data_IF_743649604297
#
_entry.id   IF_743649604297
#
_cell.length_a   1.000
_cell.length_b   1.000
_cell.length_c   1.000
_cell.angle_alpha   90.00
_cell.angle_beta   90.00
_cell.angle_gamma   90.00
#
_symmetry.space_group_name_H-M   'P 1'
#
loop_
_entity.id
_entity.type
_entity.pdbx_description
1 polymer ?
#
# COMPACT_ATOMS: atom_id res chain seq x y z
N UNK A 1 3.09 15.95 8.68
CA UNK A 1 4.32 15.60 9.86
C UNK A 1 4.55 14.30 9.42
N UNK A 2 5.17 13.36 9.65
CA UNK A 2 5.49 11.90 9.22
C UNK A 2 6.47 11.82 10.38
N UNK A 3 5.74 10.98 11.93
CA UNK A 3 6.28 10.25 13.13
C UNK A 3 6.83 9.25 12.79
N UNK A 4 8.08 8.85 12.84
CA UNK A 4 8.75 7.63 12.73
C UNK A 4 8.54 7.00 13.70
N UNK A 5 7.83 5.73 13.34
CA UNK A 5 8.13 4.28 14.79
C UNK A 5 9.44 4.37 15.17
N UNK A 6 9.09 3.58 16.30
CA UNK A 6 10.90 2.91 16.85
C UNK A 6 11.26 1.77 15.73
N UNK A 7 10.63 1.41 15.35
CA UNK A 7 11.13 -0.18 13.99
C UNK A 7 11.76 1.11 12.91
N UNK A 8 11.07 1.91 12.71
CA UNK A 8 11.84 2.73 11.32
C UNK A 8 12.79 3.42 11.71
N UNK A 9 12.78 4.06 13.00
CA UNK A 9 14.12 4.79 13.72
C UNK A 9 15.29 3.73 13.65
N UNK A 10 15.21 2.40 13.77
CA UNK A 10 16.00 1.52 13.98
C UNK A 10 16.74 0.71 12.97
N UNK A 11 16.00 0.97 11.70
CA UNK A 11 15.91 0.69 10.21
C UNK A 11 16.89 1.54 9.73
N UNK A 12 16.62 3.10 9.83
CA UNK A 12 17.52 4.06 9.04
C UNK A 12 19.22 4.12 10.54
N UNK A 13 18.94 4.23 11.25
CA UNK A 13 19.80 3.65 12.25
C UNK A 13 21.28 2.54 11.94
N UNK A 14 20.86 1.34 11.77
CA UNK A 14 21.17 0.67 11.54
C UNK A 14 21.81 0.23 9.60
N UNK A 15 20.81 0.94 9.19
CA UNK A 15 21.27 1.39 7.31
C UNK A 15 22.45 2.48 7.51
N UNK A 16 22.55 3.07 8.64
CA UNK A 16 23.36 4.34 8.59
C UNK A 16 24.93 3.87 9.04
N UNK A 17 24.70 2.79 10.33
CA UNK A 17 25.98 2.47 10.57
C UNK A 17 26.40 1.06 9.97
N UNK A 18 25.90 0.46 8.98
CA UNK A 18 26.20 -0.30 7.55
C UNK A 18 27.01 0.08 6.51
N UNK A 19 26.11 0.94 5.76
CA UNK A 19 26.28 1.48 4.94
C UNK A 19 27.46 2.86 5.00
N UNK A 20 27.27 3.48 5.98
CA UNK A 20 28.00 5.40 5.96
C UNK A 20 28.75 5.40 6.84
N UNK A 21 30.21 5.92 6.77
CA UNK A 21 31.41 6.59 8.02
C UNK A 21 30.73 8.16 8.21
N UNK A 22 31.56 8.45 9.32
CA UNK A 22 30.79 10.28 9.66
C UNK A 22 31.14 10.41 8.94
N UNK A 23 32.76 10.56 8.23
CA UNK A 23 32.83 11.67 6.79
C UNK A 23 32.03 11.87 5.54
N UNK A 24 31.45 10.06 5.18
CA UNK A 24 30.76 9.83 4.26
C UNK A 24 28.88 10.75 4.79
N UNK A 25 28.63 10.98 5.74
CA UNK A 25 27.44 10.96 6.56
C UNK A 25 27.32 12.90 6.38
N UNK A 26 28.42 13.81 6.86
CA UNK A 26 29.04 14.88 6.52
C UNK A 26 28.90 15.28 5.42
N UNK A 27 29.46 14.49 4.14
CA UNK A 27 29.64 14.77 2.82
C UNK A 27 28.45 14.68 2.43
N UNK A 28 27.57 13.70 2.80
CA UNK A 28 25.98 13.06 2.06
C UNK A 28 25.06 14.54 3.26
N UNK A 29 25.53 14.77 3.88
CA UNK A 29 24.22 16.21 5.02
C UNK A 29 24.84 17.58 4.15
N UNK A 30 25.99 17.81 3.47
CA UNK A 30 26.34 18.84 2.88
C UNK A 30 26.27 18.77 1.81
N UNK A 31 25.95 17.28 0.51
CA UNK A 31 26.02 17.77 -0.56
C UNK A 31 24.75 17.57 -0.62
N UNK A 32 23.97 16.76 -0.45
CA UNK A 32 22.19 16.62 -0.75
C UNK A 32 21.26 17.12 0.22
N UNK A 33 21.47 17.83 1.56
CA UNK A 33 20.68 18.65 2.53
C UNK A 33 21.16 20.18 2.71
N UNK A 34 22.44 20.43 2.15
CA UNK A 34 22.88 22.01 2.09
C UNK A 34 23.35 21.91 3.83
N UNK A 35 23.38 21.21 4.28
CA UNK A 35 23.61 21.12 5.98
C UNK A 35 24.87 20.14 6.48
N UNK A 36 25.29 21.22 7.62
CA UNK A 36 26.67 20.53 8.34
C UNK A 36 26.21 19.70 9.42
N UNK A 37 26.91 18.25 9.38
CA UNK A 37 26.68 17.03 10.25
C UNK A 37 26.69 17.69 11.67
N UNK A 38 28.20 18.37 11.95
CA UNK A 38 28.93 19.03 13.14
C UNK A 38 27.83 20.27 13.65
N UNK A 39 26.72 20.74 12.86
CA UNK A 39 25.76 21.79 13.28
C UNK A 39 24.39 21.01 13.87
N UNK A 40 24.33 19.71 13.41
CA UNK A 40 23.03 19.14 13.91
C UNK A 40 23.13 17.91 15.08
N UNK A 41 24.79 17.41 14.72
CA UNK A 41 25.13 16.16 15.94
C UNK A 41 26.37 16.66 16.18
N UNK A 42 25.92 16.33 17.66
CA UNK A 42 27.50 16.29 18.42
C UNK A 42 28.29 15.72 18.02
N UNK A 43 29.73 16.20 18.46
CA UNK A 43 30.47 15.38 17.76
C UNK A 43 30.74 13.88 19.02
N UNK A 44 30.48 12.98 18.44
CA UNK A 44 30.69 11.55 19.18
C UNK A 44 30.78 9.89 18.48
N UNK A 45 30.14 9.36 18.80
CA UNK A 45 29.97 8.26 18.17
C UNK A 45 29.37 8.27 16.91
N UNK A 46 29.56 7.55 16.25
CA UNK A 46 29.13 7.20 14.52
C UNK A 46 27.63 6.63 14.78
N UNK A 47 27.70 5.82 15.63
CA UNK A 47 26.01 5.27 16.51
C UNK A 47 25.15 6.53 17.34
N UNK A 48 25.40 7.39 17.65
CA UNK A 48 24.67 8.40 18.41
C UNK A 48 24.72 9.34 17.18
N UNK A 49 25.05 9.79 16.21
CA UNK A 49 25.04 10.35 15.30
C UNK A 49 24.32 10.32 13.93
N UNK A 50 24.38 9.13 14.25
CA UNK A 50 23.03 8.10 13.05
C UNK A 50 21.98 8.49 13.75
N UNK A 51 21.94 8.26 15.12
CA UNK A 51 20.93 8.33 15.86
C UNK A 51 19.86 9.61 16.37
N UNK A 52 20.98 11.18 15.98
CA UNK A 52 20.50 12.22 16.17
C UNK A 52 20.40 12.50 15.06
N UNK A 53 20.66 12.41 14.28
CA UNK A 53 20.79 12.58 12.61
C UNK A 53 19.54 12.07 12.27
N UNK A 54 18.46 11.10 12.61
CA UNK A 54 17.32 10.48 12.02
C UNK A 54 15.79 11.39 13.49
N UNK A 55 16.80 11.38 14.50
CA UNK A 55 15.53 12.25 15.09
C UNK A 55 15.38 13.74 14.42
N UNK A 56 16.52 14.58 13.85
CA UNK A 56 16.85 15.90 13.41
C UNK A 56 15.87 16.19 11.98
N UNK A 57 16.26 15.08 11.33
CA UNK A 57 15.16 14.90 10.07
C UNK A 57 13.80 14.41 10.53
N UNK A 58 13.43 13.73 11.63
CA UNK A 58 12.04 13.51 11.98
C UNK A 58 11.46 14.80 12.77
N UNK A 59 12.42 15.56 13.47
CA UNK A 59 12.03 17.10 13.61
C UNK A 59 11.52 18.00 12.90
N UNK A 60 12.47 17.87 11.26
CA UNK A 60 12.31 18.90 10.59
C UNK A 60 11.40 18.47 9.91
N UNK A 61 10.58 17.41 9.86
CA UNK A 61 10.05 17.02 8.54
C UNK A 61 10.93 16.34 7.18
N UNK A 62 12.27 16.63 7.49
CA UNK A 62 12.77 15.87 6.27
C UNK A 62 13.36 14.80 6.29
N UNK A 63 12.53 13.86 6.42
CA UNK A 63 12.80 12.35 6.77
C UNK A 63 12.89 11.85 5.25
N UNK A 64 12.56 11.97 4.47
CA UNK A 64 12.08 11.74 3.43
C UNK A 64 13.14 12.03 2.44
N UNK A 65 13.56 13.44 2.46
CA UNK A 65 14.81 13.46 1.90
C UNK A 65 15.71 13.02 2.27
N UNK A 66 16.17 12.67 3.77
CA UNK A 66 17.21 12.17 3.99
C UNK A 66 17.99 10.89 3.41
N UNK A 67 16.44 9.94 3.85
CA UNK A 67 15.95 8.94 3.07
C UNK A 67 16.50 8.55 1.18
N UNK A 68 16.20 9.43 0.78
CA UNK A 68 16.35 9.75 -0.44
C UNK A 68 17.91 9.78 -0.69
N UNK A 69 18.20 10.43 0.01
CA UNK A 69 20.05 11.28 -0.24
C UNK A 69 20.75 9.87 0.23
N UNK A 70 20.30 8.99 1.26
CA UNK A 70 20.97 7.56 1.51
C UNK A 70 21.21 6.62 0.70
N UNK A 71 20.01 6.21 -0.03
CA UNK A 71 19.48 5.74 -0.95
C UNK A 71 20.17 5.63 -2.54
N UNK A 72 20.59 7.16 -2.85
CA UNK A 72 21.13 7.81 -3.65
C UNK A 72 22.77 7.52 -3.60
N UNK A 73 23.04 7.55 -2.53
CA UNK A 73 24.27 7.66 -2.22
C UNK A 73 24.88 5.79 -2.30
N UNK A 74 24.38 5.66 -1.79
CA UNK A 74 24.43 3.55 -1.09
C UNK A 74 23.54 2.96 -1.89
N UNK A 75 23.00 2.55 -3.36
CA UNK A 75 21.97 1.88 -3.84
C UNK A 75 22.36 0.75 -4.00
N UNK A 76 23.77 0.20 -3.83
CA UNK A 76 24.45 -1.32 -3.56
C UNK A 76 24.21 -2.04 -2.42
N UNK A 77 24.12 -1.39 -1.27
CA UNK A 77 23.80 -1.51 0.18
C UNK A 77 22.39 -2.16 0.25
N UNK A 78 22.34 -3.37 0.71
CA UNK A 78 20.76 -3.80 0.75
C UNK A 78 20.17 -3.35 2.00
N UNK A 79 20.58 -3.29 2.87
CA UNK A 79 20.27 -2.12 4.07
C UNK A 79 19.74 -0.92 3.73
N UNK A 80 20.20 -0.39 2.98
CA UNK A 80 19.87 1.06 2.16
C UNK A 80 18.95 1.26 1.56
N UNK A 81 18.81 -0.07 0.49
CA UNK A 81 17.73 -0.04 -0.68
C UNK A 81 16.71 -0.67 0.32
N UNK A 82 16.64 -1.59 1.75
CA UNK A 82 15.14 -1.70 2.19
C UNK A 82 14.78 -0.41 2.88
N UNK A 83 15.22 0.70 2.78
CA UNK A 83 15.05 2.21 3.08
C UNK A 83 13.95 2.52 1.80
N UNK A 84 13.84 2.05 1.20
CA UNK A 84 13.30 2.45 -0.15
C UNK A 84 11.93 2.29 0.01
N UNK A 85 11.51 1.38 0.92
CA UNK A 85 10.25 0.56 1.53
C UNK A 85 9.37 1.39 2.50
N UNK A 86 10.34 2.64 3.34
CA UNK A 86 9.62 3.54 3.98
C UNK A 86 9.52 4.84 3.14
N UNK A 87 10.05 4.77 2.05
CA UNK A 87 10.03 6.25 0.95
C UNK A 87 8.64 6.13 0.22
N UNK A 88 8.34 4.91 -0.08
CA UNK A 88 6.89 3.91 0.09
C UNK A 88 5.69 4.68 0.53
N UNK A 89 5.04 5.13 0.88
CA UNK A 89 4.15 5.67 2.10
C UNK A 89 3.49 4.52 1.95
N UNK A 90 3.85 3.15 2.42
CA UNK A 90 2.89 2.29 2.72
C UNK A 90 2.18 2.71 3.96
N UNK A 91 0.79 2.73 3.83
CA UNK A 91 -0.18 4.03 4.11
C UNK A 91 0.00 3.39 6.03
N UNK A 92 0.28 4.29 7.09
CA UNK A 92 0.02 3.72 8.43
C UNK A 92 -1.81 3.42 8.66
N UNK A 93 -2.75 2.56 7.96
CA UNK A 93 -3.96 2.26 7.41
C UNK A 93 -3.66 0.98 6.84
N UNK A 94 -2.72 -0.13 7.72
CA UNK A 94 -3.01 -1.41 7.54
C UNK A 94 -4.12 -2.24 7.54
N UNK A 95 -4.87 -1.60 8.91
CA UNK A 95 -6.30 -2.36 9.29
C UNK A 95 -7.72 -2.60 8.21
N UNK A 96 -7.83 -1.12 7.34
CA UNK A 96 -8.49 -1.40 6.41
C UNK A 96 -7.67 -1.53 4.95
N UNK A 97 -6.75 -1.50 4.67
CA UNK A 97 -6.15 -2.57 3.15
C UNK A 97 -6.27 -3.61 3.00
N UNK A 98 -5.39 -4.69 4.27
CA UNK A 98 -5.62 -5.67 4.32
C UNK A 98 -7.31 -6.27 4.41
N UNK A 99 -8.10 -5.73 5.41
CA UNK A 99 -9.35 -6.07 5.27
C UNK A 99 -10.39 -5.75 4.01
N UNK A 100 -9.86 -4.59 3.50
CA UNK A 100 -10.37 -4.50 1.78
C UNK A 100 -9.82 -5.39 1.26
N UNK A 101 -8.75 -6.04 1.13
CA UNK A 101 -8.11 -7.10 0.03
C UNK A 101 -8.54 -8.54 0.39
N UNK A 102 -8.61 -9.00 1.71
CA UNK A 102 -9.72 -10.62 2.64
C UNK A 102 -10.69 -10.11 1.80
N UNK A 103 -11.91 -8.64 2.34
CA UNK A 103 -12.98 -9.00 1.32
C UNK A 103 -13.06 -9.00 -0.32
N UNK A 104 -12.53 -8.06 -0.65
CA UNK A 104 -12.38 -8.33 -2.56
C UNK A 104 -11.98 -10.29 -2.95
N UNK A 105 -11.11 -10.61 -1.86
CA UNK A 105 -10.77 -11.81 -2.16
C UNK A 105 -12.14 -13.01 -1.88
N UNK A 106 -12.14 -12.71 -0.86
CA UNK A 106 -14.24 -13.26 -0.94
C UNK A 106 -15.01 -13.22 -1.51
N UNK A 107 -15.27 -11.82 -2.03
CA UNK A 107 -16.02 -11.63 -3.28
C UNK A 107 -15.51 -12.80 -4.30
N UNK A 108 -14.53 -12.09 -4.82
CA UNK A 108 -13.95 -13.46 -6.01
C UNK A 108 -14.18 -14.65 -5.78
N UNK A 109 -14.00 -15.15 -4.87
CA UNK A 109 -14.02 -16.12 -4.26
C UNK A 109 -15.71 -16.87 -4.69
N UNK A 110 -17.01 -16.29 -3.81
CA UNK A 110 -18.07 -16.12 -3.86
C UNK A 110 -18.74 -15.75 -5.44
N UNK A 111 -17.78 -14.84 -6.05
CA UNK A 111 -18.68 -14.90 -7.79
C UNK A 111 -18.17 -16.05 -8.46
N UNK A 112 -17.01 -16.64 -8.41
CA UNK A 112 -16.46 -17.83 -9.10
C UNK A 112 -17.22 -19.38 -8.88
N UNK A 113 -17.70 -19.18 -7.40
CA UNK A 113 -18.62 -19.89 -6.84
C UNK A 113 -19.81 -20.02 -7.53
N UNK A 114 -20.36 -18.98 -7.21
CA UNK A 114 -22.02 -18.76 -7.18
C UNK A 114 -22.35 -18.52 -9.32
N UNK A 115 -21.66 -17.96 -9.72
CA UNK A 115 -21.14 -17.59 -10.61
C UNK A 115 -19.86 -18.37 -11.95
N UNK A 116 -20.23 -19.52 -11.78
CA UNK A 116 -18.77 -19.97 -12.46
C UNK A 116 -18.70 -20.46 -14.17
N UNK A 117 -19.89 -19.63 -14.65
CA UNK A 117 -20.06 -19.39 -16.42
C UNK A 117 -19.90 -17.98 -16.18
N UNK A 118 -19.19 -17.16 -17.42
CA UNK A 118 -18.97 -16.28 -17.93
C UNK A 118 -20.17 -15.41 -18.46
N UNK A 119 -21.02 -16.47 -19.00
CA UNK A 119 -22.77 -16.12 -19.27
C UNK A 119 -23.23 -15.42 -18.45
N UNK A 120 -23.01 -16.03 -16.74
CA UNK A 120 -24.33 -15.36 -15.94
C UNK A 120 -23.68 -14.27 -15.53
N UNK A 121 -22.52 -14.29 -15.56
CA UNK A 121 -21.35 -12.45 -15.09
C UNK A 121 -21.78 -11.68 -16.04
N UNK A 122 -21.71 -12.02 -16.99
CA UNK A 122 -22.10 -10.95 -18.54
C UNK A 122 -24.01 -10.39 -17.81
N UNK A 123 -24.97 -11.26 -17.98
CA UNK A 123 -26.29 -11.14 -17.43
C UNK A 123 -26.04 -10.02 -15.55
N UNK A 124 -25.46 -10.73 -14.79
CA UNK A 124 -25.17 -10.07 -13.95
C UNK A 124 -25.04 -8.27 -13.80
N UNK A 125 -23.89 -8.21 -14.77
CA UNK A 125 -23.09 -7.11 -14.74
C UNK A 125 -23.72 -5.86 -15.84
N UNK A 126 -24.80 -6.47 -16.59
CA UNK A 126 -25.62 -5.65 -17.36
C UNK A 126 -26.92 -6.19 -16.47
N UNK A 127 -27.57 -6.22 -15.92
CA UNK A 127 -28.71 -6.34 -15.03
C UNK A 127 -28.17 -4.99 -14.03
N UNK A 128 -27.30 -5.38 -13.21
CA UNK A 128 -27.16 -4.32 -12.02
C UNK A 128 -26.52 -2.74 -13.10
N UNK A 129 -25.25 -2.72 -13.87
CA UNK A 129 -25.13 -1.33 -14.51
C UNK A 129 -25.13 -0.96 -15.64
N UNK A 130 -25.68 -2.15 -16.71
CA UNK A 130 -25.78 -1.70 -18.21
C UNK A 130 -24.60 -1.55 -18.62
N UNK A 131 -23.51 -2.50 -18.30
CA UNK A 131 -22.31 -2.29 -19.02
C UNK A 131 -22.04 -3.76 -19.45
N UNK A 132 -21.62 -3.87 -20.65
CA UNK A 132 -20.36 -5.00 -21.04
C UNK A 132 -19.69 -5.87 -20.29
N UNK A 133 -20.05 -7.09 -20.06
CA UNK A 133 -18.55 -7.78 -18.86
C UNK A 133 -17.41 -7.36 -19.55
N UNK A 134 -17.19 -7.54 -21.21
CA UNK A 134 -16.25 -7.50 -22.03
C UNK A 134 -15.57 -6.02 -21.95
N UNK A 135 -16.19 -5.20 -21.72
CA UNK A 135 -15.76 -3.31 -21.66
C UNK A 135 -15.13 -3.30 -20.26
N UNK A 136 -15.80 -4.02 -19.30
CA UNK A 136 -15.34 -3.61 -18.01
C UNK A 136 -14.09 -4.52 -17.29
N UNK A 137 -14.29 -6.05 -17.48
CA UNK A 137 -13.59 -6.44 -17.17
C UNK A 137 -12.98 -8.11 -17.83
N UNK A 138 -12.39 -7.50 -18.90
CA UNK A 138 -11.70 -8.43 -19.86
C UNK A 138 -11.17 -9.77 -19.46
N UNK A 139 -10.74 -10.71 -20.07
CA UNK A 139 -9.80 -11.53 -19.14
C UNK A 139 -9.86 -13.44 -20.33
N UNK A 140 -8.69 -14.18 -20.16
CA UNK A 140 -8.87 -15.34 -21.09
C UNK A 140 -9.54 -16.42 -20.23
N UNK A 141 -9.54 -16.22 -19.16
CA UNK A 141 -10.38 -17.34 -17.70
C UNK A 141 -11.51 -16.25 -17.14
N UNK A 142 -12.19 -17.33 -16.75
CA UNK A 142 -13.41 -16.98 -15.72
C UNK A 142 -12.24 -16.47 -14.46
N UNK A 143 -11.34 -16.97 -14.18
CA UNK A 143 -10.67 -16.74 -12.87
C UNK A 143 -9.87 -15.17 -13.13
N UNK A 144 -9.28 -14.59 -14.32
CA UNK A 144 -9.20 -13.33 -14.48
C UNK A 144 -10.06 -12.28 -14.61
N UNK A 145 -11.14 -12.87 -15.20
CA UNK A 145 -12.36 -11.79 -15.31
C UNK A 145 -13.28 -11.84 -14.24
N UNK A 146 -13.20 -12.79 -12.87
CA UNK A 146 -13.56 -12.16 -11.85
C UNK A 146 -12.72 -11.41 -10.94
N UNK A 147 -11.20 -11.69 -11.46
CA UNK A 147 -10.71 -10.82 -10.22
C UNK A 147 -10.02 -9.42 -11.00
N UNK A 148 -10.23 -9.28 -12.28
CA UNK A 148 -10.60 -8.14 -13.38
C UNK A 148 -11.68 -7.25 -12.96
N UNK A 149 -12.95 -7.91 -12.48
CA UNK A 149 -14.10 -7.32 -12.25
C UNK A 149 -14.03 -6.71 -11.02
N UNK A 150 -13.70 -7.60 -9.94
CA UNK A 150 -13.88 -7.05 -8.68
C UNK A 150 -12.76 -5.73 -8.40
N UNK A 151 -11.53 -5.99 -8.67
CA UNK A 151 -11.14 -4.67 -9.00
C UNK A 151 -11.26 -3.52 -9.90
N UNK A 152 -12.31 -3.93 -10.69
CA UNK A 152 -13.06 -2.98 -11.61
C UNK A 152 -13.76 -2.25 -10.86
N UNK A 153 -14.90 -2.90 -10.13
CA UNK A 153 -15.89 -2.46 -8.97
C UNK A 153 -15.94 -1.47 -7.53
N UNK A 154 -14.50 -2.16 -7.25
CA UNK A 154 -13.76 -1.53 -6.05
C UNK A 154 -13.23 0.41 -6.38
N UNK A 155 -13.05 0.68 -7.56
CA UNK A 155 -13.25 1.72 -8.01
C UNK A 155 -13.97 2.66 -7.53
N UNK A 156 -15.49 2.92 -8.04
CA UNK A 156 -16.37 3.05 -7.35
C UNK A 156 -17.41 2.43 -6.57
N UNK A 157 -16.91 1.95 -5.12
CA UNK A 157 -18.10 1.10 -4.66
C UNK A 157 -19.63 1.56 -4.39
N UNK A 158 -19.77 3.06 -4.52
CA UNK A 158 -20.87 3.35 -4.41
C UNK A 158 -22.02 3.03 -5.30
N UNK A 159 -21.29 3.70 -6.88
CA UNK A 159 -22.11 3.82 -8.37
C UNK A 159 -21.66 2.26 -8.38
N UNK A 160 -20.81 1.21 -8.14
CA UNK A 160 -20.49 0.02 -9.37
C UNK A 160 -21.16 -1.57 -8.30
N UNK A 161 -20.53 -1.51 -7.13
CA UNK A 161 -20.42 -2.49 -6.44
C UNK A 161 -21.70 -2.65 -5.33
N UNK A 162 -22.63 -1.81 -4.80
CA UNK A 162 -23.66 -1.74 -3.90
C UNK A 162 -24.40 -2.54 -5.30
N UNK A 163 -24.90 -1.73 -6.18
CA UNK A 163 -25.93 -2.49 -7.65
C UNK A 163 -25.46 -3.62 -7.63
N UNK A 164 -24.09 -4.40 -7.97
CA UNK A 164 -23.73 -5.41 -8.19
C UNK A 164 -24.00 -6.20 -7.40
N UNK A 165 -23.60 -5.97 -5.44
CA UNK A 165 -24.06 -6.76 -5.08
C UNK A 165 -25.79 -7.23 -4.82
N UNK A 166 -26.68 -6.67 -4.60
CA UNK A 166 -27.63 -6.42 -4.88
C UNK A 166 -28.23 -7.43 -5.40
N UNK A 167 -28.23 -7.05 -6.65
CA UNK A 167 -28.53 -7.99 -7.89
C UNK A 167 -27.70 -9.57 -7.50
N UNK A 168 -26.85 -9.69 -7.62
CA UNK A 168 -26.16 -10.78 -6.92
C UNK A 168 -26.90 -11.66 -5.69
N UNK A 169 -27.21 -11.20 -4.86
CA UNK A 169 -27.73 -11.46 -3.54
C UNK A 169 -29.65 -11.55 -3.98
N UNK A 170 -30.11 -10.88 -5.24
CA UNK A 170 -31.19 -11.38 -6.03
C UNK A 170 -31.57 -12.35 -6.66
N UNK A 171 -30.25 -12.70 -7.53
CA UNK A 171 -30.31 -13.60 -7.96
C UNK A 171 -30.21 -15.10 -7.30
N UNK A 172 -29.16 -15.08 -6.28
CA UNK A 172 -28.91 -15.89 -5.03
C UNK A 172 -29.18 -15.83 -3.86
N UNK A 173 -30.19 -16.08 -3.57
CA UNK A 173 -30.71 -15.25 -2.31
C UNK A 173 -30.22 -16.72 -1.25
N UNK A 174 -30.26 -17.76 -1.83
CA UNK A 174 -29.57 -18.48 -0.48
C UNK A 174 -27.67 -18.20 -0.73
N UNK A 175 -27.32 -17.75 -0.62
CA UNK A 175 -25.63 -17.40 -0.35
C UNK A 175 -25.89 -16.36 0.79
N UNK A 176 -26.12 -16.58 2.18
CA UNK A 176 -25.55 -16.39 3.68
C UNK A 176 -24.32 -15.43 2.96
N UNK A 177 -23.46 -15.74 2.57
CA UNK A 177 -22.18 -14.80 2.59
C UNK A 177 -22.34 -13.39 1.49
N UNK A 178 -22.93 -13.50 0.42
CA UNK A 178 -23.59 -12.60 -0.39
C UNK A 178 -24.05 -11.61 0.38
N UNK A 179 -25.04 -11.59 1.10
CA UNK A 179 -25.62 -11.18 1.93
C UNK A 179 -25.24 -10.36 3.06
N UNK A 180 -24.50 -11.03 3.70
CA UNK A 180 -23.22 -10.32 4.72
C UNK A 180 -22.31 -9.27 4.65
N UNK A 181 -21.55 -9.91 2.80
CA UNK A 181 -20.99 -8.77 2.42
C UNK A 181 -21.49 -7.55 1.97
N UNK A 182 -23.07 -7.66 1.36
CA UNK A 182 -23.67 -6.15 1.05
C UNK A 182 -23.57 -5.72 2.32
N UNK A 183 -24.44 -6.34 3.41
CA UNK A 183 -24.83 -5.25 4.59
C UNK A 183 -23.46 -5.10 5.33
N UNK A 184 -22.44 -5.26 5.70
CA UNK A 184 -20.65 -4.93 5.66
C UNK A 184 -20.83 -3.13 4.77
N UNK A 185 -20.78 -3.70 3.45
CA UNK A 185 -20.60 -2.68 3.06
C UNK A 185 -21.17 -1.40 2.35
N UNK A 186 -22.78 -1.92 3.18
CA UNK A 186 -24.07 -0.62 3.16
C UNK A 186 -23.57 -0.02 4.13
N UNK A 187 -23.15 -0.80 5.70
CA UNK A 187 -23.01 0.37 7.27
C UNK A 187 -22.32 1.04 6.71
N UNK A 188 -20.94 0.95 6.11
CA UNK A 188 -19.93 1.73 5.64
C UNK A 188 -19.73 3.03 4.71
#
# INVERSE_FOLDING_TARGET
MHRLSGTEVKQLHSALLSGFSYADLDMLMKIDLDQRLDSIVPPGSLSTAAFELVMWAEREGRTADLIKAVIAARPNNKDVAALGQLLDPAPAGAAPAAAVADRQRRLRGLLLDQFPRPSDLKILVFDALGQELDHVAGGENQTDICFNLVQWLWVDPAGRLRPLLDTAVKARPNCADLKSLRDELSAG
#
